data_IF_166841315207
#
_entry.id   IF_166841315207
#
_cell.length_a   1.000
_cell.length_b   1.000
_cell.length_c   1.000
_cell.angle_alpha   90.00
_cell.angle_beta   90.00
_cell.angle_gamma   90.00
#
_symmetry.space_group_name_H-M   'P 1'
#
loop_
_entity.id
_entity.type
_entity.pdbx_description
1 polymer ?
#
# COMPACT_ATOMS: atom_id res chain seq x y z
N UNK A 1 36.41 4.09 20.26
CA UNK A 1 35.39 3.76 19.06
C UNK A 1 35.52 2.34 18.73
N UNK A 2 34.67 1.54 19.03
CA UNK A 2 34.77 -0.07 18.49
C UNK A 2 34.72 -0.15 17.33
N UNK A 3 34.95 -1.43 16.49
CA UNK A 3 34.95 -1.04 15.02
C UNK A 3 33.48 -1.50 14.18
N UNK A 4 32.82 -1.86 15.46
CA UNK A 4 31.50 -2.44 15.20
C UNK A 4 30.21 -0.94 14.72
N UNK A 5 30.80 0.03 14.64
CA UNK A 5 30.08 1.85 14.07
C UNK A 5 30.23 1.80 12.25
N UNK A 6 30.86 0.93 11.87
CA UNK A 6 30.70 1.45 10.57
C UNK A 6 29.71 0.55 9.93
N UNK A 7 29.24 1.44 9.14
CA UNK A 7 28.12 0.52 8.03
C UNK A 7 29.08 -0.32 7.15
N UNK A 8 28.11 -1.46 7.08
CA UNK A 8 28.91 -3.00 6.39
C UNK A 8 29.16 -2.65 4.96
N UNK A 9 28.43 -1.54 4.42
CA UNK A 9 28.25 -1.31 2.76
C UNK A 9 27.89 0.36 2.96
N UNK A 10 29.02 1.41 3.14
CA UNK A 10 28.20 2.76 2.81
C UNK A 10 27.65 2.75 1.66
N UNK A 11 26.91 3.12 1.55
CA UNK A 11 25.77 3.58 0.18
C UNK A 11 25.73 5.02 0.35
N UNK A 12 26.29 5.82 -0.82
CA UNK A 12 26.19 6.99 -1.27
C UNK A 12 24.32 7.65 -0.71
N UNK A 13 24.21 8.95 -0.75
CA UNK A 13 22.65 9.33 -0.53
C UNK A 13 22.60 9.45 -1.70
N UNK A 14 22.84 8.99 -3.06
CA UNK A 14 22.26 9.05 -4.27
C UNK A 14 21.70 7.88 -4.32
N UNK A 15 22.53 6.58 -3.92
CA UNK A 15 22.08 5.83 -3.84
C UNK A 15 21.30 5.33 -3.19
N UNK A 16 21.14 5.80 -1.75
CA UNK A 16 19.71 5.77 -0.88
C UNK A 16 18.69 5.98 -1.60
N UNK A 17 19.21 7.39 -2.34
CA UNK A 17 17.69 7.73 -3.21
C UNK A 17 17.18 7.14 -4.44
N UNK A 18 18.04 6.67 -4.91
CA UNK A 18 17.46 5.47 -6.05
C UNK A 18 16.90 4.13 -5.40
N UNK A 19 17.01 3.91 -4.14
CA UNK A 19 16.69 2.36 -3.63
C UNK A 19 15.08 3.00 -2.82
N UNK A 20 15.30 4.59 -2.62
CA UNK A 20 13.60 4.72 -2.31
C UNK A 20 12.91 5.23 -3.63
N UNK A 21 13.59 5.89 -4.84
CA UNK A 21 12.84 6.19 -5.77
C UNK A 21 12.02 4.47 -6.41
N UNK A 22 13.09 3.46 -5.94
CA UNK A 22 12.28 1.98 -6.31
C UNK A 22 11.09 1.77 -5.67
N UNK A 23 10.92 2.07 -4.14
CA UNK A 23 9.90 2.04 -3.47
C UNK A 23 8.86 2.88 -3.94
N UNK A 24 9.05 4.03 -4.29
CA UNK A 24 8.32 4.64 -4.93
C UNK A 24 7.60 3.94 -6.15
N UNK A 25 7.97 3.75 -6.67
CA UNK A 25 7.72 2.89 -7.81
C UNK A 25 7.24 1.92 -7.81
N UNK A 26 7.34 0.95 -7.12
CA UNK A 26 6.68 -0.30 -6.03
C UNK A 26 5.41 0.57 -5.74
N UNK A 27 5.29 1.48 -4.90
CA UNK A 27 4.28 1.38 -4.26
C UNK A 27 2.86 2.39 -4.88
N UNK A 28 3.43 3.19 -5.91
CA UNK A 28 2.25 3.18 -7.48
C UNK A 28 1.63 2.23 -8.26
N UNK A 29 3.20 1.55 -8.38
CA UNK A 29 2.63 0.75 -9.51
C UNK A 29 1.25 -0.80 -8.22
N UNK A 30 1.53 -0.69 -7.11
CA UNK A 30 0.03 -1.70 -6.12
C UNK A 30 -0.72 -0.62 -6.66
N UNK A 31 -0.89 0.63 -6.21
CA UNK A 31 -1.97 0.93 -5.91
C UNK A 31 -2.78 1.04 -6.92
N UNK A 32 -2.01 1.65 -8.11
CA UNK A 32 -2.75 2.36 -9.49
C UNK A 32 -3.54 1.09 -10.03
N UNK A 33 -3.42 -0.20 -9.72
CA UNK A 33 -4.34 -1.38 -10.15
C UNK A 33 -5.96 -1.58 -9.68
N UNK A 34 -5.61 -0.67 -8.18
CA UNK A 34 -7.49 -0.48 -7.86
C UNK A 34 -8.35 0.52 -8.16
N UNK A 35 -7.34 1.39 -9.06
CA UNK A 35 -8.39 2.02 -10.03
C UNK A 35 -8.72 2.05 -11.33
N UNK A 36 -7.74 1.28 -12.19
CA UNK A 36 -7.44 0.79 -13.19
C UNK A 36 -8.21 -0.71 -14.11
N UNK A 37 -7.77 -1.45 -12.81
CA UNK A 37 -8.23 -2.86 -13.16
C UNK A 37 -9.53 -3.56 -13.18
N UNK A 38 -10.14 -2.20 -12.01
CA UNK A 38 -11.27 -2.74 -11.23
C UNK A 38 -12.49 -2.77 -12.50
N UNK A 39 -12.57 -1.50 -12.96
CA UNK A 39 -13.51 -1.43 -13.54
C UNK A 39 -13.39 -2.16 -15.17
N UNK A 40 -12.19 -2.23 -15.74
CA UNK A 40 -11.98 -2.95 -16.75
C UNK A 40 -12.22 -4.51 -16.76
N UNK A 41 -11.74 -4.79 -15.74
CA UNK A 41 -12.05 -6.28 -15.37
C UNK A 41 -13.28 -6.83 -15.77
N UNK A 42 -14.58 -5.90 -14.99
CA UNK A 42 -15.68 -6.12 -15.19
C UNK A 42 -16.43 -5.86 -16.20
N UNK A 43 -15.58 -4.72 -17.65
CA UNK A 43 -16.24 -5.11 -18.87
C UNK A 43 -15.85 -5.95 -19.22
N UNK A 44 -14.62 -6.82 -19.21
CA UNK A 44 -14.16 -7.87 -19.57
C UNK A 44 -15.19 -9.22 -19.37
N UNK A 45 -16.38 -8.91 -18.75
CA UNK A 45 -17.11 -9.70 -18.44
C UNK A 45 -16.83 -10.88 -17.04
N UNK A 46 -15.91 -10.16 -15.67
CA UNK A 46 -15.81 -10.48 -14.69
C UNK A 46 -16.41 -9.83 -13.77
N UNK A 47 -17.08 -11.02 -12.76
CA UNK A 47 -17.89 -10.25 -11.82
C UNK A 47 -16.95 -9.69 -10.63
N UNK A 48 -17.36 -8.78 -9.32
CA UNK A 48 -16.89 -7.35 -8.56
C UNK A 48 -15.70 -9.15 -7.65
N UNK A 49 -16.44 -10.21 -7.64
CA UNK A 49 -15.68 -11.33 -6.61
C UNK A 49 -14.75 -11.97 -7.39
N UNK A 50 -14.77 -12.27 -8.43
CA UNK A 50 -13.64 -12.95 -9.07
C UNK A 50 -12.21 -12.01 -9.65
N UNK A 51 -12.76 -10.55 -9.80
CA UNK A 51 -11.95 -9.36 -9.66
C UNK A 51 -11.13 -9.35 -8.38
N UNK A 52 -11.77 -9.20 -7.31
CA UNK A 52 -11.05 -9.50 -6.27
C UNK A 52 -10.40 -10.47 -5.21
N UNK A 53 -10.71 -11.71 -6.29
CA UNK A 53 -10.35 -12.36 -5.97
C UNK A 53 -9.02 -12.91 -6.93
N UNK A 54 -8.64 -12.56 -7.91
CA UNK A 54 -7.39 -12.63 -8.71
C UNK A 54 -6.54 -11.64 -7.93
N UNK A 55 -7.00 -11.16 -7.49
CA UNK A 55 -6.18 -9.53 -6.83
C UNK A 55 -5.72 -10.43 -4.94
N UNK A 56 -6.58 -11.01 -4.57
CA UNK A 56 -6.21 -11.33 -3.34
C UNK A 56 -5.61 -12.38 -3.69
N UNK A 57 -5.86 -13.46 -4.25
CA UNK A 57 -4.72 -14.32 -4.23
C UNK A 57 -3.40 -14.38 -4.87
N UNK A 58 -3.31 -13.08 -5.19
CA UNK A 58 -2.23 -12.62 -5.75
C UNK A 58 -0.88 -11.62 -4.66
N UNK A 59 -1.92 -11.28 -3.78
CA UNK A 59 -1.38 -10.53 -2.52
C UNK A 59 -1.09 -11.56 -1.84
N UNK A 60 -2.16 -12.64 -1.08
CA UNK A 60 -1.61 -13.81 -0.48
C UNK A 60 -0.01 -14.33 -0.74
N UNK A 61 0.13 -14.88 -2.63
CA UNK A 61 1.15 -15.61 -2.51
C UNK A 61 2.59 -14.68 -2.59
N UNK A 62 2.01 -13.23 -2.62
CA UNK A 62 3.17 -11.89 -2.72
C UNK A 62 3.51 -11.78 -0.85
N UNK A 63 2.49 -11.99 0.14
CA UNK A 63 3.13 -12.02 1.49
C UNK A 63 3.68 -13.41 2.21
N UNK A 64 2.73 -14.36 1.49
CA UNK A 64 3.57 -15.25 2.12
C UNK A 64 5.08 -15.57 1.25
N UNK A 65 5.47 -15.13 0.21
CA UNK A 65 6.91 -15.27 -0.38
C UNK A 65 7.79 -14.44 -0.11
N UNK A 66 7.59 -13.05 0.59
CA UNK A 66 8.50 -11.98 1.01
C UNK A 66 9.22 -12.27 2.01
N UNK A 67 9.36 -13.63 2.98
CA UNK A 67 10.53 -13.84 3.83
C UNK A 67 11.44 -15.16 3.02
N UNK A 68 10.83 -15.78 1.47
CA UNK A 68 11.58 -16.36 0.83
C UNK A 68 12.77 -15.59 -0.20
N UNK A 69 12.18 -14.49 -0.57
CA UNK A 69 12.71 -13.24 -1.29
C UNK A 69 13.69 -12.82 -0.45
N UNK A 70 13.38 -12.11 1.05
CA UNK A 70 14.85 -12.05 2.13
C UNK A 70 15.81 -12.96 1.67
N UNK A 71 15.66 -14.33 2.08
CA UNK A 71 16.86 -15.02 2.17
C UNK A 71 17.42 -15.49 0.61
N UNK A 72 16.35 -15.28 -0.29
CA UNK A 72 17.36 -15.10 -1.83
C UNK A 72 17.97 -13.76 -2.02
N UNK A 73 17.91 -13.19 -1.18
CA UNK A 73 17.90 -11.85 -1.50
C UNK A 73 20.10 -12.03 -0.04
N UNK A 74 19.75 -12.66 0.71
CA UNK A 74 20.80 -13.03 1.65
C UNK A 74 21.65 -13.87 0.96
N UNK A 75 21.23 -14.96 -0.30
CA UNK A 75 22.17 -15.95 -0.50
C UNK A 75 22.54 -15.30 -2.26
N UNK A 76 21.63 -14.22 -2.93
CA UNK A 76 22.28 -14.01 -4.09
C UNK A 76 22.45 -12.71 -3.82
N UNK A 77 22.66 -11.61 -3.21
CA UNK A 77 22.92 -10.30 -3.18
C UNK A 77 21.56 -9.25 -3.28
N UNK A 78 21.81 -8.13 -2.40
CA UNK A 78 20.62 -7.12 -2.46
C UNK A 78 20.36 -6.56 -3.71
N UNK A 79 21.29 -6.20 -4.51
CA UNK A 79 21.02 -5.34 -5.71
C UNK A 79 20.60 -6.58 -6.87
N UNK A 80 20.89 -7.51 -6.98
CA UNK A 80 20.16 -8.55 -8.22
C UNK A 80 18.96 -8.59 -7.77
N UNK A 81 18.53 -9.29 -6.74
CA UNK A 81 17.16 -9.38 -5.94
C UNK A 81 16.16 -7.61 -6.30
N UNK A 82 16.74 -7.05 -5.99
CA UNK A 82 15.90 -5.40 -6.13
C UNK A 82 15.84 -5.28 -7.73
N UNK A 83 16.86 -5.38 -8.35
CA UNK A 83 16.90 -5.41 -9.85
C UNK A 83 15.99 -6.33 -10.76
N UNK A 84 16.08 -7.75 -9.92
CA UNK A 84 15.27 -8.97 -10.79
C UNK A 84 13.85 -8.20 -10.31
N UNK A 85 13.35 -8.22 -9.18
CA UNK A 85 11.83 -7.79 -8.44
C UNK A 85 11.35 -6.47 -9.33
N UNK A 86 11.93 -5.68 -9.78
CA UNK A 86 11.63 -4.69 -10.10
C UNK A 86 11.24 -4.68 -11.70
N UNK A 87 12.28 -5.49 -12.36
CA UNK A 87 11.69 -5.84 -14.23
C UNK A 87 10.46 -6.89 -14.08
N UNK A 88 10.69 -7.97 -13.07
CA UNK A 88 9.60 -9.19 -12.63
C UNK A 88 7.85 -8.32 -12.60
N UNK A 89 8.08 -7.20 -11.64
CA UNK A 89 6.64 -6.32 -11.50
C UNK A 89 6.94 -5.64 -12.65
N UNK A 90 7.76 -4.87 -13.60
CA UNK A 90 7.04 -4.16 -15.11
C UNK A 90 6.75 -5.24 -15.79
N UNK A 91 7.35 -6.78 -16.35
CA UNK A 91 6.84 -7.39 -17.13
C UNK A 91 5.87 -8.71 -16.83
N UNK A 92 5.65 -8.52 -15.29
CA UNK A 92 4.14 -9.06 -15.29
C UNK A 92 2.99 -8.29 -15.24
N UNK A 93 3.27 -7.16 -15.07
CA UNK A 93 1.85 -5.91 -15.28
C UNK A 93 1.72 -5.64 -16.98
N UNK A 94 3.01 -5.59 -17.47
CA UNK A 94 2.69 -5.87 -18.76
C UNK A 94 2.44 -6.72 -19.77
N UNK A 95 2.52 -7.86 -19.25
CA UNK A 95 1.65 -9.34 -19.76
C UNK A 95 0.56 -9.21 -18.88
N UNK A 96 0.06 -8.67 -18.14
CA UNK A 96 -1.18 -8.71 -17.09
C UNK A 96 -2.27 -7.77 -18.02
N UNK A 97 -1.52 -6.37 -18.62
CA UNK A 97 -2.60 -5.44 -19.54
C UNK A 97 -2.46 -5.56 -21.27
N UNK A 98 -1.73 -6.23 -21.63
CA UNK A 98 -2.04 -7.17 -23.08
C UNK A 98 -3.31 -8.21 -22.51
N UNK A 99 -3.34 -9.14 -21.08
CA UNK A 99 -3.93 -10.15 -21.17
C UNK A 99 -5.78 -9.31 -21.05
N UNK A 100 -5.51 -8.18 -20.42
CA UNK A 100 -7.07 -7.67 -20.14
C UNK A 100 -7.13 -6.93 -22.06
N UNK A 101 -6.32 -6.33 -22.21
CA UNK A 101 -6.73 -5.76 -23.65
C UNK A 101 -7.42 -7.26 -24.49
N UNK A 102 -6.63 -8.30 -24.32
CA UNK A 102 -7.04 -9.23 -25.48
C UNK A 102 -8.58 -9.40 -24.76
N UNK A 103 -8.56 -9.75 -23.81
CA UNK A 103 -10.24 -10.11 -23.01
C UNK A 103 -11.03 -8.85 -23.46
N UNK A 104 -10.77 -7.63 -23.15
CA UNK A 104 -11.75 -6.12 -24.08
C UNK A 104 -11.82 -6.96 -25.22
N UNK A 105 -10.77 -7.01 -25.65
CA UNK A 105 -11.14 -6.96 -27.34
C UNK A 105 -12.31 -8.73 -27.83
N UNK A 106 -12.84 -9.22 -26.85
CA UNK A 106 -13.28 -10.11 -27.25
C UNK A 106 -12.35 -11.89 -27.51
N UNK A 107 -11.49 -11.78 -27.31
CA UNK A 107 -10.61 -12.63 -27.77
C UNK A 107 -10.69 -13.64 -26.95
N UNK A 108 -11.01 -13.74 -25.58
CA UNK A 108 -11.00 -14.30 -24.53
C UNK A 108 -12.33 -13.87 -23.30
N UNK A 109 -12.77 -15.06 -23.38
CA UNK A 109 -14.13 -14.70 -22.79
C UNK A 109 -14.61 -15.77 -21.79
N UNK A 110 -15.15 -14.75 -20.72
CA UNK A 110 -16.35 -16.41 -19.79
C UNK A 110 -14.99 -16.53 -18.64
N UNK A 111 -14.59 -17.74 -18.58
CA UNK A 111 -14.25 -18.63 -17.27
C UNK A 111 -12.61 -18.27 -18.23
N UNK A 112 -12.20 -18.62 -19.11
CA UNK A 112 -11.04 -18.37 -19.68
C UNK A 112 -10.24 -17.08 -19.40
N UNK A 113 -11.23 -16.01 -19.69
CA UNK A 113 -11.24 -14.78 -18.86
C UNK A 113 -10.09 -14.89 -17.45
N UNK A 114 -11.05 -15.49 -17.20
CA UNK A 114 -10.66 -15.46 -15.41
C UNK A 114 -9.68 -16.59 -15.09
N UNK A 115 -9.10 -17.19 -15.52
CA UNK A 115 -8.28 -18.50 -15.49
C UNK A 115 -6.69 -17.56 -16.20
N UNK A 116 -7.08 -16.36 -17.20
CA UNK A 116 -5.68 -16.31 -17.97
C UNK A 116 -5.51 -14.99 -16.95
N UNK A 117 -6.42 -14.21 -16.81
CA UNK A 117 -6.02 -13.28 -15.33
C UNK A 117 -5.42 -13.33 -14.23
N UNK A 118 -5.84 -14.55 -13.43
CA UNK A 118 -5.79 -14.81 -12.41
C UNK A 118 -3.85 -15.98 -12.25
N UNK A 119 -3.98 -16.42 -13.88
CA UNK A 119 -2.89 -16.99 -14.02
C UNK A 119 -1.45 -15.99 -14.41
N UNK A 120 -1.73 -15.10 -14.97
CA UNK A 120 -0.79 -13.72 -15.13
C UNK A 120 -0.68 -13.22 -13.96
N UNK A 121 -1.47 -12.71 -12.62
CA UNK A 121 -1.18 -12.26 -11.70
C UNK A 121 -0.66 -13.16 -10.40
N UNK A 122 -0.70 -14.25 -10.75
CA UNK A 122 0.11 -14.83 -9.96
C UNK A 122 1.29 -15.19 -10.09
N UNK A 123 2.22 -15.30 -11.53
CA UNK A 123 3.04 -14.44 -11.56
C UNK A 123 4.33 -13.30 -11.07
N UNK A 124 3.01 -12.38 -10.82
CA UNK A 124 3.58 -11.18 -10.04
C UNK A 124 3.49 -11.75 -8.59
N UNK A 125 2.91 -12.42 -7.84
CA UNK A 125 2.48 -12.69 -7.01
C UNK A 125 4.01 -13.51 -6.37
N UNK A 126 4.45 -14.12 -7.45
CA UNK A 126 5.67 -14.88 -7.33
C UNK A 126 6.62 -14.29 -7.53
N UNK A 127 6.96 -13.59 -8.48
CA UNK A 127 8.29 -12.86 -8.83
C UNK A 127 8.60 -11.38 -8.18
N UNK A 128 7.47 -10.55 -7.93
CA UNK A 128 7.61 -9.31 -7.30
C UNK A 128 8.23 -9.07 -6.19
N UNK A 129 8.07 -10.07 -5.07
CA UNK A 129 7.46 -9.46 -3.70
C UNK A 129 9.42 -9.51 -3.35
N UNK A 130 10.62 -9.63 -3.89
CA UNK A 130 11.90 -9.49 -3.55
C UNK A 130 12.45 -7.92 -3.21
N UNK A 131 11.79 -6.74 -4.01
CA UNK A 131 12.17 -5.47 -3.76
C UNK A 131 12.63 -5.02 -2.31
N UNK A 132 11.10 -5.10 -1.69
CA UNK A 132 11.16 -4.54 -0.47
C UNK A 132 11.87 -5.16 0.72
N UNK A 133 11.57 -6.64 0.57
CA UNK A 133 12.75 -7.14 2.09
C UNK A 133 14.49 -6.85 1.59
N UNK A 134 14.59 -6.95 0.33
CA UNK A 134 16.22 -6.49 -0.47
C UNK A 134 16.52 -5.18 0.61
N UNK A 135 15.94 -4.34 -0.46
CA UNK A 135 15.71 -3.04 0.14
C UNK A 135 15.68 -2.43 1.36
N UNK A 136 15.13 -3.26 2.59
CA UNK A 136 15.13 -2.95 3.70
C UNK A 136 16.54 -3.49 4.38
N UNK A 137 17.10 -4.65 3.94
CA UNK A 137 18.32 -5.11 4.10
C UNK A 137 19.54 -4.35 3.55
N UNK A 138 19.43 -3.87 2.14
CA UNK A 138 20.76 -2.63 1.75
C UNK A 138 20.39 -1.98 2.68
N UNK A 139 19.61 -1.12 2.97
CA UNK A 139 19.19 0.09 3.96
C UNK A 139 20.09 -0.33 5.55
N UNK A 140 19.89 -1.45 5.92
CA UNK A 140 20.34 -2.11 7.25
C UNK A 140 22.10 -2.07 6.64
N UNK A 141 22.17 -2.86 5.88
CA UNK A 141 23.79 -2.97 5.73
C UNK A 141 24.07 -1.43 5.79
N UNK A 142 23.79 -0.14 5.35
CA UNK A 142 24.16 0.69 5.11
C UNK A 142 24.05 1.85 5.85
N UNK A 143 23.46 1.51 7.08
CA UNK A 143 23.40 2.39 8.50
C UNK A 143 23.83 1.84 9.31
N UNK A 144 24.26 2.77 10.72
CA UNK A 144 24.76 2.30 11.75
C UNK A 144 23.73 1.80 12.52
N UNK A 145 24.02 1.43 13.93
CA UNK A 145 22.45 1.15 14.82
C UNK A 145 21.69 2.31 15.13
N UNK A 146 22.54 3.75 15.40
CA UNK A 146 21.49 4.83 15.79
C UNK A 146 20.99 5.59 14.27
N UNK A 147 21.14 5.31 13.28
CA UNK A 147 21.02 6.08 12.11
C UNK A 147 19.83 4.92 11.06
N UNK A 148 19.78 3.80 11.52
CA UNK A 148 19.23 2.41 10.91
C UNK A 148 17.57 3.07 10.72
N UNK A 149 16.95 3.73 12.02
CA UNK A 149 15.51 3.85 12.03
C UNK A 149 15.03 4.79 11.26
N UNK A 150 16.22 5.84 11.34
CA UNK A 150 16.11 6.39 10.42
C UNK A 150 16.11 6.25 8.41
N UNK A 151 17.08 5.46 8.04
CA UNK A 151 17.24 4.66 6.58
C UNK A 151 15.63 3.69 6.51
N UNK A 152 15.20 3.22 7.59
CA UNK A 152 14.09 2.16 7.44
C UNK A 152 12.65 2.90 7.71
N UNK A 153 12.45 4.20 8.04
CA UNK A 153 12.22 4.81 8.10
C UNK A 153 11.77 5.14 6.62
N UNK A 154 12.49 5.88 6.21
CA UNK A 154 12.80 6.64 4.45
C UNK A 154 12.27 5.86 3.71
N UNK A 155 12.39 4.71 3.63
CA UNK A 155 11.93 3.71 2.75
C UNK A 155 10.30 3.64 2.90
N UNK A 156 9.86 3.27 4.01
CA UNK A 156 8.39 3.59 4.28
C UNK A 156 8.17 4.05 3.77
N UNK A 157 8.67 5.74 3.84
CA UNK A 157 7.61 7.06 3.44
C UNK A 157 7.51 7.20 1.82
N UNK A 158 9.07 6.54 1.32
CA UNK A 158 9.05 6.93 -0.27
C UNK A 158 7.96 5.93 -0.29
N UNK A 159 7.90 4.21 0.08
CA UNK A 159 6.70 3.42 -0.06
C UNK A 159 5.28 3.81 -0.26
N UNK A 160 5.12 4.92 1.01
CA UNK A 160 3.66 5.70 1.16
C UNK A 160 3.73 6.83 -0.18
N UNK A 161 4.64 7.72 -0.31
CA UNK A 161 4.41 8.52 -1.24
C UNK A 161 4.10 8.06 -2.77
N UNK A 162 4.48 6.26 -3.19
CA UNK A 162 4.11 5.77 -4.21
C UNK A 162 3.46 5.57 -3.99
N UNK A 163 2.19 5.23 -3.39
CA UNK A 163 0.79 4.62 -3.03
C UNK A 163 0.33 5.93 -2.60
N UNK A 164 0.45 7.02 -3.39
CA UNK A 164 -0.24 8.45 -3.57
C UNK A 164 -0.06 8.93 -4.62
N UNK A 165 1.44 8.39 -5.26
CA UNK A 165 1.33 9.17 -6.71
C UNK A 165 0.58 8.07 -7.69
N UNK A 166 0.40 6.49 -7.09
CA UNK A 166 0.04 5.87 -8.41
C UNK A 166 -1.32 6.35 -8.60
N UNK A 167 -1.78 6.57 -7.81
CA UNK A 167 -3.86 6.77 -8.09
C UNK A 167 -3.55 8.29 -8.76
N UNK A 168 -2.81 9.29 -8.04
CA UNK A 168 -2.59 10.26 -8.83
C UNK A 168 -2.06 10.99 -10.43
N UNK A 169 -1.40 9.58 -10.32
CA UNK A 169 -0.89 9.69 -11.52
C UNK A 169 -1.55 9.06 -12.65
N UNK A 170 -2.75 8.37 -12.21
CA UNK A 170 -4.10 8.00 -13.44
C UNK A 170 -5.30 9.17 -13.49
N UNK A 171 -4.98 10.43 -12.53
CA UNK A 171 -5.75 11.43 -13.13
C UNK A 171 -4.92 12.42 -14.55
N UNK A 172 -3.83 12.37 -14.60
CA UNK A 172 -2.88 12.41 -15.44
C UNK A 172 -2.77 12.09 -17.03
N UNK A 173 -2.81 10.36 -16.60
CA UNK A 173 -2.66 9.58 -17.43
C UNK A 173 -3.98 9.19 -18.28
N UNK A 174 -5.45 9.01 -17.24
CA UNK A 174 -6.20 8.61 -18.10
C UNK A 174 -7.15 9.18 -18.89
N UNK A 175 -7.15 10.78 -19.40
CA UNK A 175 -7.07 11.11 -20.50
C UNK A 175 -6.50 10.55 -21.51
N UNK A 176 -5.52 9.95 -22.04
CA UNK A 176 -4.88 9.56 -23.32
C UNK A 176 -5.63 7.54 -22.91
N UNK A 177 -5.87 7.67 -22.39
CA UNK A 177 -6.71 6.08 -22.56
C UNK A 177 -6.87 5.29 -21.14
N UNK A 178 -7.70 4.50 -20.95
CA UNK A 178 -7.89 4.09 -19.47
C UNK A 178 -7.08 2.99 -19.25
N UNK A 179 -6.01 2.98 -19.79
CA UNK A 179 -4.82 1.61 -19.57
C UNK A 179 -3.71 2.50 -19.32
N UNK A 180 -3.43 3.38 -20.09
CA UNK A 180 -1.90 4.40 -19.82
C UNK A 180 -1.52 4.55 -18.32
N UNK A 181 -2.64 4.42 -17.64
CA UNK A 181 -1.88 4.79 -15.83
C UNK A 181 -0.76 3.87 -15.13
N UNK A 182 -1.60 2.48 -15.94
CA UNK A 182 -0.68 0.83 -15.70
C UNK A 182 0.53 0.84 -16.75
N UNK A 183 0.91 1.45 -17.84
CA UNK A 183 1.65 1.63 -18.78
C UNK A 183 3.07 2.52 -18.16
N UNK A 184 2.04 3.78 -17.70
CA UNK A 184 2.88 4.51 -17.23
C UNK A 184 3.83 3.90 -15.67
N UNK A 185 3.17 3.08 -14.93
CA UNK A 185 3.62 2.58 -13.92
C UNK A 185 4.79 0.95 -14.22
N UNK A 186 4.22 0.99 -15.38
CA UNK A 186 5.23 -0.55 -15.89
C UNK A 186 6.66 0.43 -16.58
N UNK A 187 6.61 1.35 -17.09
CA UNK A 187 7.72 2.27 -17.55
C UNK A 187 8.49 2.53 -16.18
N UNK A 188 7.90 3.36 -15.17
CA UNK A 188 8.70 3.57 -14.02
C UNK A 188 9.34 2.69 -13.53
N UNK A 189 8.29 1.66 -13.18
CA UNK A 189 9.10 0.49 -12.49
C UNK A 189 10.23 -0.12 -13.78
N UNK A 190 9.89 -0.07 -14.56
CA UNK A 190 11.49 -0.68 -15.48
C UNK A 190 12.81 0.13 -15.34
N UNK A 191 12.34 1.38 -15.35
CA UNK A 191 13.03 2.69 -15.27
C UNK A 191 13.78 2.89 -14.12
N UNK A 192 12.99 2.39 -12.88
CA UNK A 192 13.90 2.15 -11.33
C UNK A 192 14.46 0.81 -11.47
N UNK A 193 14.66 -0.32 -11.87
CA UNK A 193 15.13 -1.58 -11.62
C UNK A 193 16.48 -1.26 -12.99
N UNK A 194 16.42 -0.39 -13.66
CA UNK A 194 17.50 -0.02 -14.73
C UNK A 194 18.75 0.68 -13.83
N UNK A 195 17.84 1.81 -13.32
CA UNK A 195 18.62 2.95 -12.46
C UNK A 195 19.23 2.02 -10.98
N UNK A 196 18.69 1.23 -10.43
CA UNK A 196 18.98 0.15 -9.63
C UNK A 196 20.33 -0.73 -10.26
N UNK A 197 20.14 -1.24 -11.85
CA UNK A 197 21.12 -1.80 -11.97
C UNK A 197 22.83 -1.44 -12.33
N UNK A 198 22.38 -0.02 -13.07
CA UNK A 198 23.45 0.77 -12.59
C UNK A 198 24.03 0.98 -11.81
N UNK A 199 23.28 2.15 -10.69
CA UNK A 199 23.87 2.99 -9.77
C UNK A 199 24.68 2.00 -8.80
N UNK A 200 23.91 0.85 -8.23
CA UNK A 200 24.11 0.15 -7.08
C UNK A 200 25.44 -0.55 -7.18
N UNK A 201 26.03 -0.64 -6.27
CA UNK A 201 27.37 -1.19 -6.24
C UNK A 201 27.18 -2.61 -6.27
N UNK A 202 28.11 -4.36 -6.61
CA UNK A 202 27.75 -4.95 -6.19
C UNK A 202 27.51 -5.65 -4.92
N UNK A 203 26.47 -6.08 -4.33
CA UNK A 203 26.08 -6.44 -3.13
C UNK A 203 26.87 -7.99 -2.66
N UNK A 204 28.08 -7.91 -1.53
CA UNK A 204 28.79 -8.91 -1.19
C UNK A 204 27.33 -10.26 -0.49
N UNK A 205 28.21 -11.37 -0.30
CA UNK A 205 26.93 -12.17 0.40
C UNK A 205 27.37 -11.92 2.16
N UNK A 206 26.31 -11.73 2.89
CA UNK A 206 26.63 -11.68 4.43
C UNK A 206 27.22 -13.25 4.65
N UNK A 207 27.91 -12.94 5.45
CA UNK A 207 28.17 -14.15 5.99
C UNK A 207 27.15 -14.35 7.11
N UNK A 208 27.01 -15.79 7.65
CA UNK A 208 25.70 -16.48 8.43
C UNK A 208 26.06 -15.56 9.46
N UNK A 209 25.54 -14.30 10.68
CA UNK A 209 25.49 -13.76 11.61
C UNK A 209 24.89 -14.67 12.39
N UNK A 210 25.89 -15.24 13.44
CA UNK A 210 25.09 -16.20 15.05
C UNK A 210 24.06 -15.41 15.91
N UNK A 211 23.89 -14.57 15.95
CA UNK A 211 23.58 -13.42 17.16
C UNK A 211 22.32 -12.40 16.07
N UNK A 212 21.37 -13.32 16.09
CA UNK A 212 19.88 -12.34 15.75
C UNK A 212 18.95 -12.26 16.89
N UNK A 213 18.68 -10.93 17.60
CA UNK A 213 17.77 -10.83 18.66
C UNK A 213 16.58 -11.88 18.37
N UNK A 214 16.06 -12.17 19.67
CA UNK A 214 14.78 -13.25 19.23
C UNK A 214 14.04 -12.32 18.75
N UNK A 215 12.78 -12.87 17.64
CA UNK A 215 11.78 -12.01 17.32
C UNK A 215 10.86 -11.99 18.37
N UNK A 216 10.35 -10.52 18.40
CA UNK A 216 8.69 -10.78 19.42
C UNK A 216 7.92 -11.79 19.15
N UNK A 217 7.11 -12.46 19.78
CA UNK A 217 5.96 -13.22 19.20
C UNK A 217 4.65 -12.67 18.93
N UNK A 218 3.88 -12.86 17.65
CA UNK A 218 2.98 -12.06 16.94
C UNK A 218 1.91 -12.04 18.30
N UNK A 219 1.75 -12.85 19.36
CA UNK A 219 0.38 -13.06 20.03
C UNK A 219 1.50 -12.87 21.46
N UNK A 220 2.26 -11.69 21.47
CA UNK A 220 2.49 -10.69 22.76
C UNK A 220 1.22 -9.93 23.20
N UNK A 221 1.52 -10.15 24.39
CA UNK A 221 0.00 -9.51 24.56
C UNK A 221 0.36 -7.56 24.67
N UNK A 222 1.50 -7.11 24.42
CA UNK A 222 1.87 -5.66 24.55
C UNK A 222 1.36 -5.59 22.96
N UNK A 223 2.15 -6.08 22.17
CA UNK A 223 2.14 -5.58 20.61
C UNK A 223 0.53 -6.07 19.44
N UNK A 224 -0.44 -7.14 20.13
CA UNK A 224 -1.10 -7.88 19.68
C UNK A 224 -2.48 -6.75 19.80
N UNK A 225 -2.79 -6.29 20.49
CA UNK A 225 -4.15 -4.91 20.61
C UNK A 225 -3.59 -4.30 19.03
N UNK A 226 -2.42 -3.55 19.35
CA UNK A 226 -1.95 -2.36 18.25
C UNK A 226 -1.79 -3.06 16.93
N UNK A 227 -1.21 -4.38 16.30
CA UNK A 227 -0.94 -5.33 15.50
C UNK A 227 -2.83 -5.56 14.97
N UNK A 228 -3.49 -5.63 16.05
CA UNK A 228 -5.13 -6.30 15.40
C UNK A 228 -5.55 -4.72 15.34
N UNK A 229 -5.56 -3.84 16.07
CA UNK A 229 -6.26 -2.69 15.97
C UNK A 229 -5.34 -1.71 13.84
N UNK A 230 -4.39 -2.28 13.62
CA UNK A 230 -3.95 -2.07 12.46
C UNK A 230 -4.40 -2.92 11.11
N UNK A 231 -4.47 -4.39 11.75
CA UNK A 231 -5.17 -5.15 10.62
C UNK A 231 -6.54 -4.98 10.31
N UNK A 232 -7.24 -4.42 11.37
CA UNK A 232 -8.75 -4.22 11.16
C UNK A 232 -8.77 -2.68 10.15
N UNK A 233 -8.11 -1.95 10.77
CA UNK A 233 -7.96 -0.33 9.91
C UNK A 233 -7.25 -1.06 8.45
N UNK A 234 -6.55 -1.68 8.22
CA UNK A 234 -6.43 -1.71 7.06
C UNK A 234 -6.83 -2.50 6.16
N UNK A 235 -7.42 -3.57 7.06
CA UNK A 235 -8.95 -4.69 6.45
C UNK A 235 -9.42 -3.66 5.56
N UNK A 236 -10.55 -2.08 6.70
CA UNK A 236 -11.03 -1.58 5.98
C UNK A 236 -11.26 -0.72 5.00
N UNK A 237 -9.71 -0.51 5.05
CA UNK A 237 -9.22 0.46 3.73
C UNK A 237 -8.94 -0.46 2.30
N UNK A 238 -8.72 -1.41 2.72
CA UNK A 238 -8.72 -2.54 1.52
C UNK A 238 -10.02 -2.84 0.93
N UNK A 239 -11.27 -3.07 1.82
CA UNK A 239 -12.40 -3.28 1.27
C UNK A 239 -12.47 -2.19 0.58
N UNK A 240 -13.05 -0.44 0.97
CA UNK A 240 -13.25 0.93 0.20
C UNK A 240 -12.20 0.56 -0.87
N UNK A 241 -11.18 0.45 -0.85
CA UNK A 241 -9.87 0.82 -2.43
C UNK A 241 -10.46 0.38 -3.24
N UNK A 242 -10.39 -1.41 -3.11
CA UNK A 242 -11.21 -2.28 -4.11
C UNK A 242 -12.50 -2.06 -5.07
N UNK A 243 -13.31 -1.62 -4.05
CA UNK A 243 -14.73 -1.56 -5.11
C UNK A 243 -15.21 0.24 -4.78
N UNK A 244 -13.81 1.49 -4.71
CA UNK A 244 -13.98 2.56 -5.35
C UNK A 244 -14.50 2.76 -6.56
N UNK A 245 -13.98 2.65 -7.91
CA UNK A 245 -13.97 2.01 -9.42
C UNK A 245 -15.22 2.26 -9.10
N UNK A 246 -15.89 1.00 -9.31
CA UNK A 246 -17.07 0.25 -9.46
C UNK A 246 -18.19 1.11 -8.65
N UNK A 247 -18.31 1.96 -7.59
CA UNK A 247 -18.84 2.68 -7.02
C UNK A 247 -18.84 3.93 -7.71
N UNK A 248 -17.79 4.57 -8.29
CA UNK A 248 -18.14 5.85 -9.21
C UNK A 248 -18.72 5.72 -9.97
N UNK A 249 -17.85 4.07 -11.02
CA UNK A 249 -18.91 4.16 -12.24
C UNK A 249 -20.63 3.97 -12.03
N UNK A 250 -20.96 3.01 -11.10
CA UNK A 250 -22.17 2.37 -10.66
C UNK A 250 -23.23 4.12 -10.31
N UNK A 251 -22.05 4.94 -9.15
CA UNK A 251 -23.14 6.16 -8.60
C UNK A 251 -23.16 7.14 -10.28
N UNK A 252 -22.11 7.49 -10.71
CA UNK A 252 -22.28 8.29 -11.69
C UNK A 252 -22.62 8.30 -13.08
N UNK A 253 -22.38 7.51 -13.67
CA UNK A 253 -23.02 6.72 -14.76
C UNK A 253 -22.25 7.58 -16.03
N UNK A 254 -21.54 7.54 -15.97
CA UNK A 254 -20.40 8.30 -17.22
C UNK A 254 -20.89 7.55 -18.54
N UNK A 255 -21.39 8.58 -19.20
CA UNK A 255 -21.19 8.51 -20.35
C UNK A 255 -20.68 9.04 -21.56
N UNK A 256 -19.66 8.88 -22.60
CA UNK A 256 -18.86 8.78 -23.11
C UNK A 256 -19.08 10.33 -23.84
N UNK A 257 -18.26 11.34 -24.45
CA UNK A 257 -18.31 12.53 -25.22
C UNK A 257 -17.58 12.54 -25.79
N UNK A 258 -17.30 13.41 -27.22
CA UNK A 258 -16.77 13.38 -27.66
C UNK A 258 -15.17 13.13 -27.36
N UNK A 259 -14.80 13.44 -26.36
CA UNK A 259 -13.02 13.64 -26.14
C UNK A 259 -12.89 12.72 -25.32
N UNK A 260 -13.64 11.90 -24.56
CA UNK A 260 -13.60 10.55 -23.63
C UNK A 260 -14.08 9.27 -23.48
N UNK A 261 -13.91 8.01 -23.67
CA UNK A 261 -14.97 7.13 -23.72
C UNK A 261 -15.26 7.19 -21.76
N UNK A 262 -16.34 6.63 -21.69
CA UNK A 262 -16.90 6.24 -20.11
C UNK A 262 -15.87 5.80 -19.64
N UNK A 263 -15.03 4.96 -19.69
CA UNK A 263 -14.13 4.15 -19.03
C UNK A 263 -12.98 5.36 -18.44
N UNK A 264 -12.14 6.18 -19.43
CA UNK A 264 -11.48 6.97 -19.03
C UNK A 264 -12.36 8.19 -18.31
N UNK A 265 -13.24 8.41 -18.08
CA UNK A 265 -14.10 9.52 -17.42
C UNK A 265 -14.01 8.45 -16.02
N UNK A 266 -14.33 7.63 -16.03
CA UNK A 266 -14.64 6.26 -14.22
C UNK A 266 -13.09 6.15 -13.64
N UNK A 267 -12.16 6.39 -14.40
CA UNK A 267 -10.71 6.18 -14.08
C UNK A 267 -10.17 7.45 -13.67
N UNK A 268 -10.37 8.33 -14.70
CA UNK A 268 -9.98 9.95 -14.18
C UNK A 268 -10.55 10.11 -13.11
N UNK A 269 -11.87 10.00 -12.48
CA UNK A 269 -12.87 10.50 -11.22
C UNK A 269 -12.49 9.97 -10.16
N UNK A 270 -11.65 8.63 -10.53
CA UNK A 270 -11.58 7.64 -9.51
C UNK A 270 -10.07 8.36 -9.17
N UNK A 271 -9.32 8.50 -10.00
CA UNK A 271 -7.78 8.84 -9.63
C UNK A 271 -7.76 10.28 -8.74
N UNK A 272 -8.92 11.11 -9.28
CA UNK A 272 -9.10 12.42 -8.95
C UNK A 272 -9.55 12.17 -7.63
N UNK A 273 -10.53 11.49 -6.55
CA UNK A 273 -10.84 11.15 -5.42
C UNK A 273 -9.73 10.74 -4.06
N UNK A 274 -8.92 9.55 -4.97
CA UNK A 274 -7.60 9.41 -4.55
C UNK A 274 -6.62 10.43 -4.41
N UNK A 275 -6.38 11.13 -5.17
CA UNK A 275 -5.54 12.47 -5.81
C UNK A 275 -5.87 13.54 -4.02
N UNK A 276 -7.56 13.62 -4.24
CA UNK A 276 -7.85 14.72 -2.72
C UNK A 276 -7.38 13.83 -1.45
N UNK A 277 -7.80 12.62 -1.49
CA UNK A 277 -7.15 11.64 -0.02
C UNK A 277 -5.72 12.27 0.04
N UNK A 278 -4.56 11.94 -0.78
CA UNK A 278 -3.57 12.41 -0.75
C UNK A 278 -3.22 13.82 -0.44
N UNK A 279 -3.73 14.24 -0.71
CA UNK A 279 -3.86 16.14 -0.51
C UNK A 279 -3.91 16.11 0.81
N UNK A 280 -4.91 15.26 1.52
CA UNK A 280 -5.73 15.83 2.61
C UNK A 280 -4.16 14.75 3.26
N UNK A 281 -4.03 13.84 3.21
CA UNK A 281 -2.77 13.44 3.81
C UNK A 281 -1.38 14.53 4.15
N UNK A 282 -1.20 14.59 2.92
CA UNK A 282 -0.24 15.74 2.61
C UNK A 282 -0.19 17.23 3.85
N UNK A 283 -1.36 17.44 3.47
CA UNK A 283 -1.46 18.98 3.73
C UNK A 283 -1.68 18.51 5.83
N UNK A 284 -2.23 17.59 6.66
CA UNK A 284 -2.65 17.15 7.27
C UNK A 284 -1.26 16.88 8.15
N UNK A 285 -0.21 15.84 7.31
CA UNK A 285 0.52 15.80 7.45
C UNK A 285 1.80 16.94 8.25
N UNK A 286 2.15 17.74 6.92
CA UNK A 286 3.11 18.35 6.92
C UNK A 286 2.78 19.96 7.76
N UNK A 287 1.30 20.46 7.67
CA UNK A 287 0.83 21.57 8.13
C UNK A 287 0.29 21.48 9.73
N UNK A 288 0.07 20.07 10.21
CA UNK A 288 -0.27 19.97 11.44
C UNK A 288 0.72 19.08 12.48
N UNK A 289 0.66 17.54 12.10
CA UNK A 289 1.35 16.56 12.40
C UNK A 289 2.68 16.65 12.87
N UNK A 290 3.52 16.95 12.13
CA UNK A 290 5.16 17.22 12.21
C UNK A 290 5.49 18.65 12.62
N UNK A 291 4.79 19.96 12.21
CA UNK A 291 5.08 20.87 13.57
C UNK A 291 5.20 20.50 14.76
N UNK A 292 3.50 20.59 15.38
CA UNK A 292 3.70 20.51 16.57
C UNK A 292 3.15 19.14 17.33
N UNK A 293 4.04 17.85 16.59
CA UNK A 293 4.42 16.71 17.42
C UNK A 293 3.30 16.29 18.72
N UNK A 294 1.82 16.41 17.89
CA UNK A 294 0.67 15.72 18.98
C UNK A 294 0.78 14.85 19.25
N UNK A 295 0.08 14.52 20.85
CA UNK A 295 0.05 13.28 21.51
C UNK A 295 -0.85 12.26 21.09
N UNK A 296 0.00 11.41 20.33
CA UNK A 296 -0.62 10.42 19.56
C UNK A 296 -1.47 9.43 20.02
N UNK A 297 -2.50 9.84 21.62
CA UNK A 297 -3.32 9.47 22.24
C UNK A 297 -4.76 10.04 21.58
N UNK A 298 -4.63 11.35 21.75
CA UNK A 298 -5.34 12.46 21.82
C UNK A 298 -5.89 12.42 20.03
N UNK A 299 -4.80 12.42 19.02
CA UNK A 299 -5.02 12.54 17.67
C UNK A 299 -5.24 11.39 16.92
N UNK A 300 -4.84 9.96 17.41
CA UNK A 300 -6.23 8.40 16.79
C UNK A 300 -7.39 8.40 16.82
N UNK A 301 -7.94 8.36 17.89
CA UNK A 301 -9.18 8.81 17.70
C UNK A 301 -10.20 9.64 16.91
N UNK A 302 -9.54 11.22 17.11
CA UNK A 302 -9.61 12.12 16.36
C UNK A 302 -9.60 11.50 14.49
N UNK A 303 -8.24 11.27 14.30
CA UNK A 303 -8.03 10.70 13.07
C UNK A 303 -8.89 9.63 12.73
N UNK A 304 -9.41 8.51 13.19
CA UNK A 304 -10.29 7.63 12.84
C UNK A 304 -11.66 8.65 12.96
N UNK A 305 -12.54 9.14 13.80
CA UNK A 305 -13.42 9.67 13.42
C UNK A 305 -13.35 10.35 12.24
N UNK A 306 -12.76 11.38 11.26
CA UNK A 306 -12.41 11.47 10.36
C UNK A 306 -12.31 10.62 9.00
N UNK A 307 -11.66 9.35 9.20
CA UNK A 307 -11.76 8.51 8.78
C UNK A 307 -13.54 8.12 8.11
N UNK A 308 -13.96 7.73 9.22
CA UNK A 308 -15.56 7.26 9.36
C UNK A 308 -16.08 8.15 8.96
N UNK A 309 -16.14 9.50 9.03
CA UNK A 309 -16.92 10.35 8.77
C UNK A 309 -16.77 10.74 7.21
N UNK A 310 -15.77 10.35 6.84
CA UNK A 310 -15.37 10.36 5.62
C UNK A 310 -16.15 9.70 4.50
N UNK A 311 -16.04 8.41 5.24
CA UNK A 311 -16.79 7.44 4.38
C UNK A 311 -18.19 7.54 4.74
N UNK A 312 -18.80 7.62 5.76
CA UNK A 312 -20.32 8.13 5.52
C UNK A 312 -20.54 9.22 4.48
N UNK A 313 -19.90 10.49 4.44
CA UNK A 313 -20.08 11.93 3.68
C UNK A 313 -20.39 10.98 1.70
N UNK A 314 -19.28 10.00 1.52
CA UNK A 314 -18.87 9.70 0.45
C UNK A 314 -20.27 9.17 -0.11
N UNK A 315 -20.89 8.53 0.91
CA UNK A 315 -22.70 7.94 0.33
C UNK A 315 -23.50 8.73 0.54
N UNK A 316 -23.13 9.73 1.30
CA UNK A 316 -24.56 10.21 1.58
C UNK A 316 -24.99 11.73 0.03
N UNK A 317 -23.96 12.40 0.50
CA UNK A 317 -23.97 13.32 -0.66
C UNK A 317 -23.82 13.02 -2.29
N UNK A 318 -24.96 13.13 -3.22
CA UNK A 318 -24.50 12.92 -4.42
C UNK A 318 -23.63 13.61 -5.41
N UNK A 319 -23.27 15.15 -5.44
CA UNK A 319 -22.33 15.41 -5.87
C UNK A 319 -21.13 15.04 -5.98
N UNK A 320 -20.03 14.97 -6.91
CA UNK A 320 -18.85 14.23 -7.32
C UNK A 320 -17.71 15.26 -6.49
N UNK A 321 -17.77 16.53 -6.05
CA UNK A 321 -17.00 17.39 -5.55
C UNK A 321 -17.23 16.81 -3.87
N UNK A 322 -18.82 16.41 -3.26
CA UNK A 322 -18.42 15.55 -1.82
C UNK A 322 -17.85 14.69 -1.66
N UNK A 323 -18.01 13.56 -3.01
CA UNK A 323 -16.92 12.69 -2.64
C UNK A 323 -15.63 12.57 -2.60
N UNK A 324 -14.95 13.79 -3.74
CA UNK A 324 -13.76 14.29 -3.68
C UNK A 324 -13.24 14.87 -2.18
N UNK A 325 -14.45 15.48 -1.69
CA UNK A 325 -14.10 16.26 -0.17
C UNK A 325 -13.87 15.26 0.71
N UNK A 326 -15.09 14.18 1.02
CA UNK A 326 -15.14 12.80 1.99
C UNK A 326 -13.70 12.12 1.47
N UNK A 327 -13.20 12.07 0.14
CA UNK A 327 -11.64 11.35 0.37
C UNK A 327 -10.45 12.13 1.18
N UNK A 328 -10.56 13.62 0.49
CA UNK A 328 -9.58 14.53 1.32
C UNK A 328 -9.92 14.56 2.88
N UNK A 329 -11.07 14.15 3.35
CA UNK A 329 -11.39 14.14 5.02
C UNK A 329 -10.91 12.93 5.45
N UNK A 330 -10.93 12.20 4.78
CA UNK A 330 -10.39 10.53 4.88
C UNK A 330 -8.81 10.45 5.29
N UNK A 331 -8.29 11.46 4.11
CA UNK A 331 -6.71 11.86 4.07
C UNK A 331 -6.15 12.42 5.48
N UNK A 332 -6.97 13.67 5.46
CA UNK A 332 -6.66 13.79 6.82
C UNK A 332 -6.31 12.93 8.19
N UNK A 333 -7.84 12.40 8.09
CA UNK A 333 -7.82 11.61 9.51
C UNK A 333 -6.53 10.02 9.08
N UNK A 334 -6.52 9.44 7.77
CA UNK A 334 -5.33 8.60 7.81
C UNK A 334 -4.21 9.11 8.72
N UNK A 335 -3.55 10.39 7.95
CA UNK A 335 -2.41 11.16 8.24
C UNK A 335 -2.27 11.44 10.21
N UNK A 336 -3.61 11.03 10.76
CA UNK A 336 -3.54 11.36 12.34
C UNK A 336 -3.46 10.01 12.17
N UNK A 337 -3.84 8.90 12.15
CA UNK A 337 -4.54 7.82 13.05
C UNK A 337 -3.69 6.83 12.62
N UNK A 338 -2.81 6.68 10.98
CA UNK A 338 -1.48 5.53 10.95
C UNK A 338 -0.60 6.16 11.89
N UNK A 339 0.38 7.23 11.84
CA UNK A 339 1.44 7.37 12.77
C UNK A 339 1.01 7.18 14.05
N UNK A 340 -0.05 7.85 14.40
CA UNK A 340 -0.51 7.84 16.25
C UNK A 340 -0.23 6.30 16.83
N UNK A 341 -1.18 5.28 15.16
CA UNK A 341 -1.59 3.87 16.14
C UNK A 341 -0.08 2.86 16.23
N UNK A 342 1.09 3.41 15.07
CA UNK A 342 2.26 2.87 14.78
C UNK A 342 3.08 3.46 16.19
N UNK A 343 3.20 4.55 16.46
CA UNK A 343 3.94 5.45 17.79
C UNK A 343 3.37 4.03 18.95
N UNK A 344 1.91 3.96 19.23
CA UNK A 344 1.96 3.74 20.25
C UNK A 344 2.01 2.23 20.27
N UNK A 345 2.09 1.93 19.20
CA UNK A 345 2.39 -0.09 18.95
C UNK A 345 3.97 -0.27 19.22
N UNK A 346 4.50 0.98 19.42
CA UNK A 346 5.66 0.90 19.11
C UNK A 346 6.63 1.07 20.65
N UNK A 347 5.66 2.26 21.24
CA UNK A 347 6.14 2.35 23.10
C UNK A 347 5.26 1.37 23.64
N UNK A 348 4.91 0.30 23.18
CA UNK A 348 4.30 -0.79 24.09
C UNK A 348 5.03 -1.56 24.19
N UNK A 349 6.39 -1.88 24.11
CA UNK A 349 7.37 -2.34 24.23
C UNK A 349 8.97 -1.64 24.66
N UNK A 350 9.73 -2.67 25.12
CA UNK A 350 10.92 -1.75 25.90
C UNK A 350 11.54 -1.35 24.89
N UNK A 351 12.56 -0.49 24.81
CA UNK A 351 13.66 0.42 23.93
C UNK A 351 14.21 -0.65 23.13
N UNK A 352 14.83 -1.60 23.29
CA UNK A 352 15.44 -3.09 22.75
C UNK A 352 14.60 -3.50 21.85
N UNK A 353 13.43 -3.74 22.45
CA UNK A 353 12.74 -4.72 21.20
C UNK A 353 11.59 -4.22 20.64
N UNK A 354 11.55 -2.50 20.48
CA UNK A 354 11.33 -1.79 19.18
C UNK A 354 11.47 -2.07 17.91
N UNK A 355 12.41 -2.70 17.37
CA UNK A 355 12.76 -2.85 16.50
C UNK A 355 12.13 -4.13 16.13
N UNK A 356 11.63 -5.10 16.75
CA UNK A 356 11.37 -6.41 16.45
C UNK A 356 9.61 -5.70 16.58
N UNK A 357 9.17 -5.15 17.28
CA UNK A 357 7.61 -4.50 17.16
C UNK A 357 7.21 -4.00 16.43
N UNK A 358 8.47 -2.77 15.54
CA UNK A 358 8.10 -2.53 14.47
C UNK A 358 7.66 -3.49 13.32
N UNK A 359 9.07 -4.38 13.08
CA UNK A 359 9.01 -5.20 12.13
C UNK A 359 7.31 -5.80 12.44
N UNK A 360 6.90 -6.56 13.22
CA UNK A 360 5.24 -6.87 13.62
C UNK A 360 4.20 -6.10 12.99
N UNK A 361 4.11 -4.96 13.55
CA UNK A 361 3.46 -3.71 12.75
C UNK A 361 3.44 -3.33 11.67
N UNK A 362 4.75 -3.55 11.09
CA UNK A 362 4.65 -3.24 9.62
C UNK A 362 3.90 -4.49 8.90
N UNK A 363 3.60 -5.71 9.43
CA UNK A 363 2.97 -6.50 8.79
C UNK A 363 1.44 -6.51 8.08
N UNK A 364 0.90 -5.56 9.27
CA UNK A 364 -0.80 -5.30 9.40
C UNK A 364 -1.54 -4.56 7.89
N UNK A 365 -0.69 -4.29 7.26
CA UNK A 365 -1.00 -3.33 6.47
C UNK A 365 -1.28 -4.48 4.98
N UNK A 366 -0.10 -5.10 4.81
CA UNK A 366 -0.29 -6.36 3.83
C UNK A 366 -1.46 -7.39 4.34
N UNK A 367 -1.30 -7.42 5.47
CA UNK A 367 -2.27 -8.80 5.83
C UNK A 367 -4.29 -8.13 5.58
N UNK A 368 -4.34 -6.99 5.93
CA UNK A 368 -5.49 -6.13 5.93
C UNK A 368 -5.92 -5.86 4.24
N UNK A 369 -4.99 -5.80 3.58
CA UNK A 369 -5.13 -5.86 2.01
C UNK A 369 -5.25 -7.50 1.55
N UNK A 370 -5.05 -8.08 1.51
CA UNK A 370 -5.43 -9.64 1.38
C UNK A 370 -6.85 -9.97 1.82
N UNK A 371 -7.60 -9.93 2.97
CA UNK A 371 -8.78 -10.10 2.91
C UNK A 371 -9.67 -8.74 3.01
N UNK A 372 -9.04 -7.87 3.00
CA UNK A 372 -10.16 -6.63 2.51
C UNK A 372 -10.71 -6.84 1.46
N UNK A 373 -10.18 -6.50 0.11
CA UNK A 373 -10.94 -6.37 -1.27
C UNK A 373 -12.12 -7.26 -1.57
N UNK A 374 -11.70 -8.43 -1.07
CA UNK A 374 -12.58 -10.21 -1.10
C UNK A 374 -14.27 -9.82 -0.41
N UNK A 375 -13.84 -9.25 0.78
CA UNK A 375 -14.95 -8.96 1.44
C UNK A 375 -15.53 -7.82 0.79
N UNK A 376 -14.76 -6.86 0.43
CA UNK A 376 -15.33 -5.69 -0.02
C UNK A 376 -16.51 -5.70 -1.10
N UNK A 377 -15.45 -6.66 -2.16
CA UNK A 377 -16.23 -6.88 -3.25
C UNK A 377 -17.53 -7.30 -3.06
N UNK A 378 -17.42 -8.23 -1.84
CA UNK A 378 -18.48 -9.81 -1.47
C UNK A 378 -20.13 -8.58 -0.86
N UNK A 379 -19.50 -7.44 -0.20
CA UNK A 379 -20.45 -6.53 0.47
C UNK A 379 -20.97 -5.92 -0.54
N UNK A 380 -20.11 -5.18 -1.50
CA UNK A 380 -20.35 -4.57 -2.66
C UNK A 380 -21.56 -5.20 -3.43
N UNK A 381 -21.22 -6.51 -4.15
CA UNK A 381 -22.17 -7.05 -4.60
C UNK A 381 -23.50 -7.18 -4.23
N UNK A 382 -23.72 -7.01 -2.93
CA UNK A 382 -25.09 -6.98 -1.74
C UNK A 382 -25.50 -5.94 -2.38
N UNK A 383 -24.68 -4.75 -1.84
CA UNK A 383 -25.23 -2.80 -1.81
C UNK A 383 -24.00 -2.49 -2.22
N UNK A 384 -23.64 -1.47 -3.46
CA UNK A 384 -22.61 -0.89 -3.91
C UNK A 384 -22.02 0.32 -2.49
N UNK A 385 -23.29 0.49 -1.64
CA UNK A 385 -22.35 1.42 -0.70
C UNK A 385 -22.37 0.51 0.66
N UNK A 386 -22.20 -0.55 0.43
CA UNK A 386 -22.09 -1.80 2.23
C UNK A 386 -21.09 -1.50 2.44
N UNK A 387 -19.54 -1.65 1.76
CA UNK A 387 -18.11 -1.40 2.40
C UNK A 387 -17.90 -0.12 2.53
N UNK A 388 -18.57 1.49 2.63
CA UNK A 388 -18.13 2.55 2.84
C UNK A 388 -18.77 2.57 4.28
N UNK A 389 -20.00 2.09 4.70
CA UNK A 389 -21.01 1.92 5.71
C UNK A 389 -20.31 1.00 6.83
N UNK A 390 -19.47 -0.35 6.23
CA UNK A 390 -19.14 -1.14 7.17
C UNK A 390 -17.34 -0.83 7.19
N UNK A 391 -16.57 0.06 6.25
CA UNK A 391 -15.65 0.72 6.46
C UNK A 391 -16.05 1.72 7.85
N UNK A 392 -16.61 2.21 7.35
CA UNK A 392 -17.29 3.64 8.73
C UNK A 392 -17.09 3.15 10.28
N UNK A 393 -18.51 1.85 10.24
CA UNK A 393 -18.73 1.28 11.51
C UNK A 393 -17.04 0.67 12.10
N UNK A 394 -16.37 0.09 11.32
CA UNK A 394 -15.10 -0.38 11.75
C UNK A 394 -13.89 0.61 12.89
N UNK A 395 -14.11 1.94 11.21
CA UNK A 395 -13.38 2.87 11.85
C UNK A 395 -14.03 3.46 13.41
N UNK A 396 -15.22 3.43 13.59
CA UNK A 396 -15.88 4.13 14.81
C UNK A 396 -15.97 3.29 15.96
N UNK A 397 -15.35 2.15 15.45
CA UNK A 397 -15.76 1.23 16.86
C UNK A 397 -14.02 1.27 17.22
N UNK A 398 -13.24 1.30 16.53
CA UNK A 398 -11.25 1.30 16.45
C UNK A 398 -11.42 2.47 17.33
N UNK A 399 -12.25 3.62 16.75
CA UNK A 399 -12.69 5.07 17.83
C UNK A 399 -12.88 5.15 18.87
N UNK A 400 -13.73 4.79 19.26
CA UNK A 400 -14.17 4.18 20.78
C UNK A 400 -13.42 3.39 21.29
N UNK A 401 -12.69 2.03 20.42
CA UNK A 401 -11.84 1.65 21.59
C UNK A 401 -10.12 2.30 22.21
N UNK A 402 -9.89 3.00 21.26
CA UNK A 402 -9.01 4.14 21.39
C UNK A 402 -9.37 4.91 22.46
N UNK A 403 -10.38 5.71 22.38
CA UNK A 403 -10.90 6.36 23.27
C UNK A 403 -10.85 5.88 25.32
N UNK A 404 -11.17 4.77 25.16
CA UNK A 404 -11.65 3.89 26.28
C UNK A 404 -10.05 2.98 26.76
N UNK A 405 -8.67 2.87 25.36
CA UNK A 405 -8.06 1.89 26.13
C UNK A 405 -6.85 3.14 26.03
N UNK A 406 -6.66 4.16 25.79
CA UNK A 406 -5.91 5.35 25.80
C UNK A 406 -5.98 6.08 27.02
N UNK A 407 -7.23 6.43 27.46
CA UNK A 407 -7.23 7.22 28.51
C UNK A 407 -6.70 6.43 30.24
N UNK A 408 -6.80 5.02 29.81
CA UNK A 408 -6.59 4.46 30.99
C UNK A 408 -5.17 3.94 31.64
N UNK A 409 -4.19 4.41 30.67
CA UNK A 409 -2.68 4.35 30.86
C UNK A 409 -2.04 5.01 30.92
N UNK A 410 -1.04 5.59 32.20
CA UNK A 410 -0.24 6.17 32.20
C UNK A 410 0.99 5.65 31.44
N UNK A 411 1.60 6.81 30.47
CA UNK A 411 2.16 6.50 29.98
C UNK A 411 4.10 6.49 31.67
N UNK A 412 4.71 5.46 31.25
CA UNK A 412 5.65 4.88 31.97
C UNK A 412 6.48 6.26 31.64
N UNK A 413 7.15 7.51 32.48
CA UNK A 413 8.04 8.74 32.28
C UNK A 413 9.26 7.90 31.31
N UNK A 414 9.68 8.26 30.07
CA UNK A 414 10.88 8.31 29.74
C UNK A 414 12.24 8.81 30.69
#
# INVERSE_FOLDING_TARGET
>A
MKDTDKPLLPLSAFQQAIIGMAMVAMGAGMTINFVVVAPLARKAGLTEIEVAGILTLSAALYALLIPTWGRLADRFGRKRVMVFSMFAMGLTNMIFVLALKAALAGLVTGLSTFFLLAFVRLWFGLLAPGLQPAAMAAMTDATTPLTRAGGLGMLGACMSVGSIIGPAGATVLAPYGALMPIWGSIIFNLSAGLLLAFALPPTRKRPKSSTRPKPLAVRDSRVFPHLAFLFCYFFAIGMVQQTMSWFIEDRYKFTGTATRTADEAVVLHTGIAFACLAAGMIIMQFGFVQPRRPDPRKILPVGLAFVATGYVCADFFFPFWSLALSFFTIGCGAALAVPAANALGSLSVERHEQGSAAALLAAAPPSGFIFGPLVGATLYSLLPSLPLYTAAGVMSLLAIYALLVTSRRPLTPI
#
